data_IF_936707826714
#
_entry.id   IF_936707826714
#
_cell.length_a   1.000
_cell.length_b   1.000
_cell.length_c   1.000
_cell.angle_alpha   90.00
_cell.angle_beta   90.00
_cell.angle_gamma   90.00
#
_symmetry.space_group_name_H-M   'P 1'
#
loop_
_entity.id
_entity.type
_entity.pdbx_description
1 polymer ?
#
# COMPACT_ATOMS: atom_id res chain seq x y z
N UNK A 1 6.62 -9.88 4.60
CA UNK A 1 6.02 -8.33 5.19
C UNK A 1 6.21 -8.12 6.08
N UNK A 2 6.32 -7.48 7.04
CA UNK A 2 6.29 -6.79 8.61
C UNK A 2 5.62 -5.21 8.47
N UNK A 3 4.75 -5.50 9.30
CA UNK A 3 3.41 -4.31 9.28
C UNK A 3 4.05 -3.08 10.67
N UNK A 4 4.90 -1.98 10.11
CA UNK A 4 5.42 -1.47 10.93
C UNK A 4 4.23 -0.24 11.21
N UNK A 5 3.53 0.25 10.54
CA UNK A 5 2.10 0.42 11.04
C UNK A 5 1.45 0.25 9.91
N UNK A 6 -0.53 0.27 9.77
CA UNK A 6 -0.89 0.12 9.21
C UNK A 6 -2.70 1.25 9.02
N UNK A 7 -2.04 2.04 10.21
CA UNK A 7 -3.40 3.38 9.91
C UNK A 7 -3.58 4.44 9.75
N UNK A 8 -4.35 5.22 9.55
CA UNK A 8 -4.72 6.35 8.68
C UNK A 8 -4.15 7.72 9.37
N UNK A 9 -3.79 7.04 10.46
CA UNK A 9 -4.00 8.80 11.51
C UNK A 9 -5.39 8.21 12.17
N UNK A 10 -5.56 9.89 13.34
CA UNK A 10 -4.44 10.50 13.45
C UNK A 10 -3.71 10.05 14.46
N UNK A 11 -3.55 8.51 14.81
CA UNK A 11 -2.77 7.93 15.52
C UNK A 11 -1.24 8.25 15.40
N UNK A 12 -0.36 8.86 15.57
CA UNK A 12 1.13 9.06 15.22
C UNK A 12 2.10 7.83 14.65
N UNK A 13 1.69 6.96 15.96
CA UNK A 13 2.45 6.09 16.20
C UNK A 13 1.96 4.52 15.17
N UNK A 14 1.31 4.86 14.64
CA UNK A 14 0.02 3.38 13.67
C UNK A 14 0.19 4.02 11.69
N UNK A 15 0.94 5.03 11.88
CA UNK A 15 1.02 5.82 10.28
C UNK A 15 1.44 4.20 9.33
N UNK A 16 0.72 4.58 8.34
CA UNK A 16 1.26 3.49 7.12
C UNK A 16 2.95 3.68 6.68
N UNK A 17 3.09 2.43 6.94
CA UNK A 17 4.96 2.12 6.80
C UNK A 17 4.81 0.28 7.13
N UNK A 18 5.41 -0.38 5.78
CA UNK A 18 5.56 -1.98 5.62
C UNK A 18 7.50 -2.08 5.60
N UNK A 19 7.52 -3.12 5.84
CA UNK A 19 8.98 -3.23 5.72
C UNK A 19 8.83 -4.58 4.79
N UNK A 20 9.08 -4.67 3.47
CA UNK A 20 9.24 -5.78 2.67
C UNK A 20 10.87 -6.01 2.26
N UNK A 21 11.17 -7.58 2.52
CA UNK A 21 12.47 -8.32 1.57
C UNK A 21 11.40 -9.41 0.80
N UNK A 22 12.64 -10.21 -0.60
CA UNK A 22 11.92 -11.53 -0.89
C UNK A 22 12.24 -12.57 0.54
N UNK A 23 11.71 -13.61 0.02
CA UNK A 23 11.28 -14.34 1.16
C UNK A 23 12.88 -15.13 1.77
N UNK A 24 13.61 -15.45 0.54
CA UNK A 24 14.61 -16.21 0.77
C UNK A 24 16.10 -15.36 1.48
N UNK A 25 15.68 -13.96 1.30
CA UNK A 25 16.79 -13.16 1.11
C UNK A 25 17.16 -12.46 2.97
N UNK A 26 17.80 -12.05 3.31
CA UNK A 26 18.36 -11.69 4.61
C UNK A 26 18.03 -10.00 4.99
N UNK A 27 17.04 -9.86 5.98
CA UNK A 27 16.64 -8.24 6.62
C UNK A 27 17.87 -7.85 6.18
N UNK A 28 19.18 -8.55 6.41
CA UNK A 28 20.60 -7.58 6.20
C UNK A 28 20.88 -7.19 4.25
N UNK A 29 20.45 -7.69 4.05
CA UNK A 29 20.90 -7.90 2.91
C UNK A 29 20.15 -7.03 1.91
N UNK A 30 18.90 -5.77 3.04
CA UNK A 30 18.18 -4.36 2.49
C UNK A 30 16.59 -5.35 2.77
N UNK A 31 16.43 -3.76 2.81
CA UNK A 31 14.61 -3.74 3.31
C UNK A 31 13.76 -2.49 1.58
N UNK A 32 13.06 -3.04 1.41
CA UNK A 32 11.64 -1.92 0.88
C UNK A 32 11.06 -1.77 1.66
N UNK A 33 11.17 -0.50 1.69
CA UNK A 33 9.93 0.28 2.51
C UNK A 33 8.70 0.97 1.48
N UNK A 34 7.39 0.07 2.21
CA UNK A 34 6.21 0.47 1.58
C UNK A 34 5.87 1.66 2.64
N UNK A 35 5.45 2.96 1.95
CA UNK A 35 5.53 4.35 2.80
C UNK A 35 6.74 4.43 3.54
N UNK A 36 6.53 5.64 4.54
CA UNK A 36 7.58 5.90 5.25
C UNK A 36 6.80 6.81 6.54
N UNK A 37 5.39 6.14 6.88
CA UNK A 37 4.75 7.34 7.76
C UNK A 37 5.39 6.58 9.10
N UNK A 38 5.27 5.16 9.54
CA UNK A 38 5.97 4.24 10.85
C UNK A 38 7.01 4.28 10.38
N UNK A 39 8.08 4.40 11.58
CA UNK A 39 9.21 3.65 11.50
C UNK A 39 9.79 3.67 12.47
N UNK A 40 11.23 4.26 12.70
CA UNK A 40 12.34 3.96 14.36
C UNK A 40 11.25 4.03 15.44
N UNK A 41 10.46 4.73 16.03
CA UNK A 41 9.46 4.96 17.14
C UNK A 41 8.31 3.82 16.86
N UNK A 42 7.73 3.09 16.00
CA UNK A 42 6.83 2.27 15.95
C UNK A 42 7.30 1.04 16.11
N UNK A 43 9.23 0.61 15.55
CA UNK A 43 9.71 -0.73 15.37
C UNK A 43 9.55 -0.32 16.78
N UNK A 44 10.17 0.96 17.43
CA UNK A 44 10.09 0.37 18.94
C UNK A 44 9.41 -0.06 19.77
N UNK A 45 7.98 -0.04 19.77
CA UNK A 45 6.95 -0.40 20.63
C UNK A 45 7.08 -1.90 19.22
N UNK A 46 7.11 -2.29 18.49
CA UNK A 46 7.00 -3.42 17.85
C UNK A 46 8.15 -4.52 18.99
N UNK A 47 9.06 -3.96 18.28
CA UNK A 47 10.64 -4.83 19.26
C UNK A 47 10.47 -4.80 20.70
N UNK A 48 9.72 -4.14 21.46
CA UNK A 48 9.32 -4.32 22.67
C UNK A 48 8.58 -5.61 23.21
N UNK A 49 7.52 -5.51 22.23
CA UNK A 49 6.49 -6.63 22.46
C UNK A 49 7.19 -8.39 21.98
N UNK A 50 7.64 -7.94 20.48
CA UNK A 50 8.35 -9.28 19.62
C UNK A 50 9.72 -9.00 19.54
N UNK A 51 10.56 -8.94 20.43
CA UNK A 51 11.90 -9.14 19.78
C UNK A 51 12.99 -9.79 18.56
N UNK A 52 12.21 -10.73 18.44
CA UNK A 52 12.43 -11.73 17.45
C UNK A 52 12.02 -11.72 16.00
N UNK A 53 11.14 -10.78 15.84
CA UNK A 53 10.26 -10.45 14.44
C UNK A 53 11.30 -10.43 13.64
N UNK A 54 12.02 -9.91 13.19
CA UNK A 54 13.21 -9.98 12.39
C UNK A 54 14.57 -10.74 12.35
N UNK A 55 14.39 -11.77 13.37
CA UNK A 55 15.51 -13.14 13.81
C UNK A 55 14.73 -13.82 12.03
N UNK A 56 15.98 -15.10 12.33
CA UNK A 56 15.59 -15.72 10.84
C UNK A 56 16.11 -17.12 10.84
N UNK A 57 17.19 -16.94 12.22
CA UNK A 57 17.75 -18.21 13.19
C UNK A 57 17.06 -18.02 14.61
N UNK A 58 17.35 -19.09 15.15
CA UNK A 58 17.16 -19.52 16.44
C UNK A 58 18.21 -18.69 17.18
N UNK A 59 19.25 -18.61 16.57
CA UNK A 59 20.78 -17.95 17.53
C UNK A 59 20.88 -16.72 17.10
N UNK A 60 20.24 -15.79 16.83
CA UNK A 60 19.84 -14.28 15.97
C UNK A 60 19.91 -13.74 17.78
N UNK A 61 20.38 -12.61 17.23
CA UNK A 61 20.21 -11.79 19.11
C UNK A 61 19.41 -10.99 18.59
N UNK A 62 18.38 -9.79 19.16
CA UNK A 62 17.47 -9.03 19.36
C UNK A 62 18.41 -8.12 18.51
N UNK A 63 17.38 -7.46 17.50
CA UNK A 63 17.88 -6.48 16.76
C UNK A 63 17.55 -4.40 17.35
N UNK A 64 18.08 -3.59 17.26
CA UNK A 64 17.53 -2.21 17.73
C UNK A 64 16.81 -1.65 16.53
N UNK A 65 15.66 -0.82 16.93
CA UNK A 65 15.27 -0.05 15.66
C UNK A 65 16.00 0.91 14.32
N UNK A 66 16.61 1.09 14.96
CA UNK A 66 17.77 2.30 13.65
C UNK A 66 18.30 1.14 13.19
N UNK A 67 18.82 0.36 13.36
CA UNK A 67 19.15 -0.77 12.64
C UNK A 67 18.90 -2.06 11.23
N UNK A 68 17.38 -1.71 12.15
CA UNK A 68 16.47 -2.20 11.36
C UNK A 68 15.88 -0.88 10.07
N UNK A 69 15.45 0.14 10.64
CA UNK A 69 15.76 1.41 9.30
C UNK A 69 16.61 1.59 8.84
N UNK A 70 18.04 1.28 9.46
CA UNK A 70 19.12 1.43 8.53
C UNK A 70 18.93 0.39 7.42
N UNK A 71 18.77 -0.49 7.48
CA UNK A 71 18.83 -1.62 6.16
C UNK A 71 17.89 -1.49 5.21
N UNK A 72 17.13 -0.45 5.09
CA UNK A 72 16.46 0.11 3.82
C UNK A 72 17.07 0.66 2.96
N UNK A 73 17.02 0.37 1.98
CA UNK A 73 17.44 0.70 0.69
C UNK A 73 16.45 1.27 -0.49
N UNK A 74 15.30 1.31 -0.21
CA UNK A 74 14.86 2.31 -0.85
C UNK A 74 12.92 2.57 -0.32
N UNK A 75 12.27 3.68 -0.48
CA UNK A 75 11.00 3.57 -0.06
C UNK A 75 10.27 3.78 -1.46
N UNK A 76 9.22 3.09 -1.23
CA UNK A 76 8.27 3.12 -2.23
C UNK A 76 6.73 3.94 -2.02
N UNK A 77 6.88 5.27 -1.92
CA UNK A 77 5.43 6.08 -1.83
C UNK A 77 4.96 6.31 -2.44
N UNK A 78 3.60 5.83 -2.37
CA UNK A 78 2.01 6.40 -3.00
C UNK A 78 1.53 7.33 -3.56
N UNK A 79 2.18 8.73 -2.42
CA UNK A 79 1.53 9.84 -2.20
C UNK A 79 2.71 10.44 -0.98
N UNK A 80 2.62 11.78 -0.92
CA UNK A 80 3.59 12.97 0.05
C UNK A 80 2.35 13.16 0.84
N UNK A 81 1.37 12.69 1.30
CA UNK A 81 0.80 12.99 2.61
C UNK A 81 1.62 13.12 3.52
N UNK A 82 1.34 13.83 4.93
CA UNK A 82 2.42 13.31 6.06
C UNK A 82 2.50 11.65 6.71
N UNK A 83 1.41 11.37 6.89
CA UNK A 83 1.10 10.54 7.15
C UNK A 83 2.05 9.40 6.35
N UNK A 84 2.07 9.26 5.01
CA UNK A 84 2.92 8.40 4.10
C UNK A 84 4.26 8.76 4.26
N UNK A 85 4.87 10.03 4.68
CA UNK A 85 6.51 10.22 4.88
C UNK A 85 7.18 10.36 5.91
N UNK A 86 6.18 10.73 7.23
CA UNK A 86 6.78 11.19 8.58
C UNK A 86 8.04 10.98 9.05
N UNK A 87 8.04 9.36 9.09
CA UNK A 87 9.12 8.64 10.01
C UNK A 87 10.42 8.74 8.35
N UNK A 88 9.79 8.31 7.18
CA UNK A 88 11.16 8.70 5.79
C UNK A 88 11.65 10.12 6.10
N UNK A 89 10.92 11.59 6.14
CA UNK A 89 11.73 12.68 6.36
C UNK A 89 12.32 12.99 7.93
N UNK A 90 11.95 12.70 8.80
CA UNK A 90 12.35 12.63 10.29
C UNK A 90 13.80 11.78 10.45
N UNK A 91 14.35 10.32 9.69
CA UNK A 91 15.11 9.93 9.55
C UNK A 91 15.94 10.24 8.44
N UNK A 92 15.74 10.82 7.99
CA UNK A 92 16.09 10.92 6.13
C UNK A 92 18.24 11.45 6.47
N UNK A 93 18.64 12.34 7.60
CA UNK A 93 20.01 12.23 7.97
C UNK A 93 20.29 11.42 9.38
N UNK A 94 19.74 10.67 9.89
CA UNK A 94 19.93 9.99 10.61
C UNK A 94 20.52 8.52 10.38
N UNK A 95 20.20 8.09 9.52
CA UNK A 95 20.15 6.49 9.03
C UNK A 95 21.86 6.23 8.77
N UNK A 96 21.92 4.72 8.41
CA UNK A 96 23.28 4.34 8.24
C UNK A 96 22.86 3.69 6.85
N UNK A 97 24.09 3.38 5.79
CA UNK A 97 24.37 1.91 5.20
C UNK A 97 24.43 2.75 3.91
N UNK A 98 24.30 4.03 3.63
CA UNK A 98 24.74 5.04 3.04
C UNK A 98 23.33 5.53 1.86
N UNK A 99 23.29 6.39 0.85
CA UNK A 99 22.33 7.09 -0.03
C UNK A 99 21.03 5.52 -0.32
N UNK A 100 19.80 6.64 0.40
CA UNK A 100 18.19 5.42 0.02
C UNK A 100 18.07 6.41 -0.81
N UNK A 101 17.27 5.28 -1.87
CA UNK A 101 16.44 5.45 -3.06
C UNK A 101 14.64 5.94 -2.72
N UNK A 102 14.16 6.71 -3.33
CA UNK A 102 13.31 7.23 -3.31
C UNK A 102 12.08 6.91 -4.65
N UNK A 103 11.22 6.30 -4.54
CA UNK A 103 10.68 5.76 -5.91
C UNK A 103 8.95 6.16 -5.29
N UNK A 104 8.40 7.00 -6.94
CA UNK A 104 7.28 7.46 -6.57
C UNK A 104 6.55 7.61 -7.83
N UNK A 105 5.63 8.50 -8.17
CA UNK A 105 5.16 9.11 -9.12
C UNK A 105 5.83 10.48 -9.09
N UNK A 106 6.11 11.09 -10.63
CA UNK A 106 6.70 12.41 -10.67
C UNK A 106 6.10 13.49 -9.81
N UNK A 107 4.69 13.31 -9.52
CA UNK A 107 3.71 14.25 -8.72
C UNK A 107 4.07 14.17 -7.58
N UNK A 108 4.18 12.62 -6.76
CA UNK A 108 4.66 12.46 -5.41
C UNK A 108 5.99 12.89 -5.14
N UNK A 109 6.86 12.61 -6.14
CA UNK A 109 8.00 12.97 -5.47
C UNK A 109 8.37 14.90 -5.56
N UNK A 110 7.88 15.20 -6.68
CA UNK A 110 7.17 16.87 -6.25
C UNK A 110 6.99 17.72 -4.97
N UNK A 111 5.67 17.21 -5.16
CA UNK A 111 5.69 17.37 -3.62
C UNK A 111 6.56 16.80 -2.23
N UNK A 112 7.15 15.57 -2.70
CA UNK A 112 8.03 15.77 -1.27
C UNK A 112 9.63 16.03 -1.16
N UNK A 113 9.36 17.07 -2.69
CA UNK A 113 10.78 18.28 -2.67
C UNK A 113 10.06 19.75 -2.13
N UNK A 114 8.86 19.74 -1.77
CA UNK A 114 8.20 20.79 -1.29
C UNK A 114 8.92 21.00 0.78
N UNK A 115 9.03 19.54 0.87
CA UNK A 115 9.53 19.20 2.08
C UNK A 115 10.88 19.57 2.21
N UNK A 116 11.91 18.53 1.42
CA UNK A 116 13.26 18.93 1.63
C UNK A 116 13.87 20.02 0.53
N UNK A 117 12.98 21.04 0.52
CA UNK A 117 13.08 22.37 -0.09
C UNK A 117 14.18 23.56 0.89
N UNK A 118 15.18 22.65 1.88
CA UNK A 118 15.54 23.16 3.26
C UNK A 118 14.54 24.54 3.98
N UNK A 119 12.95 24.26 3.63
CA UNK A 119 12.15 25.38 4.62
C UNK A 119 11.51 24.63 6.34
N UNK A 120 10.62 23.45 5.54
CA UNK A 120 10.25 22.34 6.29
C UNK A 120 11.30 21.23 6.86
N UNK A 121 12.09 21.04 6.08
CA UNK A 121 13.26 19.93 6.56
C UNK A 121 14.20 20.25 5.36
N UNK A 122 15.52 20.08 5.86
CA UNK A 122 16.72 20.12 5.41
C UNK A 122 16.92 19.63 4.00
N UNK A 123 17.67 20.31 3.01
CA UNK A 123 18.00 19.76 1.62
C UNK A 123 18.43 18.45 1.76
N UNK A 124 17.80 17.09 1.83
CA UNK A 124 18.58 16.13 2.28
C UNK A 124 18.40 15.04 1.11
N UNK A 125 17.65 15.55 -0.37
CA UNK A 125 16.82 14.61 -0.99
C UNK A 125 17.05 15.52 -2.19
N UNK A 126 17.39 14.23 -3.44
CA UNK A 126 17.85 15.02 -4.63
C UNK A 126 17.70 13.84 -5.60
N UNK A 127 17.28 14.34 -7.60
CA UNK A 127 17.65 13.25 -8.17
C UNK A 127 18.78 13.14 -8.79
N UNK A 128 19.96 14.38 -7.99
CA UNK A 128 21.48 14.74 -8.38
C UNK A 128 21.97 13.21 -7.36
N UNK A 129 22.45 12.11 -7.54
CA UNK A 129 23.16 11.30 -6.76
C UNK A 129 24.66 11.56 -6.45
N UNK A 130 25.39 12.35 -7.13
CA UNK A 130 26.81 12.77 -7.13
C UNK A 130 26.32 14.03 -5.52
N UNK A 131 25.51 14.33 -5.31
CA UNK A 131 25.62 15.37 -4.13
C UNK A 131 26.02 14.56 -2.83
N UNK A 132 27.15 15.26 -2.11
CA UNK A 132 27.50 14.49 -1.11
C UNK A 132 26.88 14.47 0.44
N UNK A 133 26.39 15.57 0.09
CA UNK A 133 25.32 16.02 1.32
C UNK A 133 23.82 15.19 1.24
N UNK A 134 23.10 14.96 0.16
CA UNK A 134 22.18 14.06 0.26
C UNK A 134 22.13 12.55 0.60
N UNK A 135 20.65 12.41 1.40
CA UNK A 135 21.20 10.84 1.72
C UNK A 135 20.34 10.37 1.23
N UNK A 136 19.16 11.05 0.16
CA UNK A 136 17.80 10.42 -0.03
C UNK A 136 17.71 11.06 -2.09
N UNK A 137 17.63 9.53 -2.76
CA UNK A 137 17.91 10.00 -3.97
C UNK A 137 16.56 9.62 -4.70
N UNK A 138 15.55 10.67 -5.66
CA UNK A 138 14.77 10.66 -6.19
C UNK A 138 14.83 9.70 -7.22
N UNK A 139 14.03 9.07 -7.66
CA UNK A 139 13.64 7.77 -8.74
C UNK A 139 12.13 8.09 -9.20
N UNK A 140 11.47 8.65 -10.01
CA UNK A 140 10.48 8.18 -10.68
C UNK A 140 9.71 7.53 -11.48
N UNK A 141 8.92 6.95 -11.33
CA UNK A 141 8.14 5.88 -11.63
C UNK A 141 7.01 6.39 -12.90
N UNK A 142 6.70 5.85 -13.62
CA UNK A 142 5.49 6.35 -14.66
C UNK A 142 4.30 5.40 -14.78
N UNK A 143 3.16 6.17 -14.73
CA UNK A 143 2.24 4.62 -15.28
C UNK A 143 2.09 4.34 -17.05
N UNK A 144 3.23 3.68 -17.12
CA UNK A 144 3.48 3.30 -18.55
C UNK A 144 3.06 2.37 -18.76
N UNK A 145 2.67 1.45 -17.86
CA UNK A 145 2.17 0.17 -17.96
C UNK A 145 3.75 -1.18 -18.22
N UNK A 146 4.70 -0.27 -17.79
CA UNK A 146 6.12 -1.05 -17.87
C UNK A 146 6.14 -1.35 -15.85
N UNK A 147 7.61 -2.71 -16.11
CA UNK A 147 7.76 -2.76 -15.07
C UNK A 147 9.43 -2.37 -14.72
N UNK A 148 10.07 -1.49 -13.38
CA UNK A 148 10.76 -1.33 -13.45
C UNK A 148 11.30 -1.50 -11.70
N UNK A 149 12.63 -2.60 -12.22
CA UNK A 149 13.78 -2.93 -11.45
C UNK A 149 14.14 -2.13 -10.03
N UNK A 150 13.13 -2.18 -8.54
CA UNK A 150 13.62 -1.00 -7.77
C UNK A 150 14.42 -1.57 -6.66
N UNK A 151 14.47 -3.01 -6.66
CA UNK A 151 15.80 -3.94 -5.69
C UNK A 151 15.95 -5.12 -6.19
N UNK A 152 17.17 -6.11 -6.21
CA UNK A 152 17.23 -7.06 -6.50
C UNK A 152 16.09 -8.35 -6.80
N UNK A 153 15.99 -8.54 -7.94
CA UNK A 153 14.48 -9.77 -7.72
C UNK A 153 13.17 -9.24 -7.84
N UNK A 154 12.99 -7.86 -7.46
CA UNK A 154 11.84 -7.10 -7.09
C UNK A 154 11.59 -5.81 -8.62
N UNK A 155 10.63 -5.73 -9.13
CA UNK A 155 10.10 -4.76 -10.06
C UNK A 155 8.70 -4.48 -9.62
N UNK A 156 8.53 -3.29 -9.86
CA UNK A 156 7.53 -2.36 -9.44
C UNK A 156 6.59 -1.86 -11.04
N UNK A 157 5.25 -2.06 -11.01
CA UNK A 157 4.18 -1.23 -12.09
C UNK A 157 3.83 -0.01 -11.29
N UNK A 158 3.53 0.80 -11.70
CA UNK A 158 2.28 2.09 -11.19
C UNK A 158 1.72 1.93 -11.84
N UNK A 159 0.49 2.07 -11.35
CA UNK A 159 -0.97 2.99 -11.73
C UNK A 159 -1.34 4.20 -11.22
N UNK A 160 -1.96 4.81 -12.08
CA UNK A 160 -2.47 5.81 -11.19
C UNK A 160 -3.73 6.05 -10.30
N UNK A 161 -4.10 6.08 -9.65
CA UNK A 161 -5.45 6.20 -8.50
C UNK A 161 -5.96 7.74 -8.28
N UNK A 162 -7.49 7.79 -8.11
CA UNK A 162 -7.60 8.85 -7.60
C UNK A 162 -7.96 9.26 -5.70
N UNK A 163 -7.33 9.96 -5.46
CA UNK A 163 -7.51 10.16 -3.96
C UNK A 163 -7.88 11.27 -3.53
N UNK A 164 -9.05 12.24 -4.25
CA UNK A 164 -9.75 13.03 -3.97
C UNK A 164 -9.84 14.09 -4.51
N UNK A 165 -9.40 15.20 -4.32
CA UNK A 165 -9.05 16.44 -4.61
C UNK A 165 -8.42 17.69 -4.22
N UNK A 166 -6.82 17.80 -4.80
CA UNK A 166 -5.95 18.93 -4.41
C UNK A 166 -7.01 20.50 -5.27
N UNK A 167 -5.84 21.44 -4.66
CA UNK A 167 -6.32 22.79 -5.17
C UNK A 167 -6.41 22.59 -7.01
N UNK A 168 -5.12 21.97 -7.72
CA UNK A 168 -5.04 21.94 -8.92
C UNK A 168 -6.29 20.78 -9.87
N UNK A 169 -6.91 20.49 -8.87
CA UNK A 169 -8.23 19.21 -9.44
C UNK A 169 -8.14 18.08 -8.70
N UNK A 170 -8.17 17.04 -9.32
CA UNK A 170 -8.02 15.60 -8.97
C UNK A 170 -6.83 15.33 -8.01
N UNK A 171 -6.86 15.22 -7.12
CA UNK A 171 -5.23 14.53 -6.51
C UNK A 171 -4.80 12.92 -6.69
N UNK A 172 -3.45 12.68 -7.15
CA UNK A 172 -3.34 11.80 -7.62
C UNK A 172 -2.65 10.88 -6.57
N UNK A 173 -3.00 9.49 -6.47
CA UNK A 173 -2.63 8.35 -5.49
C UNK A 173 -1.92 7.68 -6.39
N UNK A 174 -1.37 6.44 -6.13
CA UNK A 174 -0.75 5.27 -6.69
C UNK A 174 -0.83 4.03 -5.98
N UNK A 175 -1.14 3.11 -6.90
CA UNK A 175 -1.34 1.45 -6.96
C UNK A 175 -0.38 1.30 -7.82
N UNK A 176 0.30 -0.23 -6.82
CA UNK A 176 1.29 -0.51 -7.11
C UNK A 176 1.01 -2.27 -7.23
N UNK A 177 2.20 -2.68 -8.20
CA UNK A 177 1.84 -3.82 -8.36
C UNK A 177 3.66 -4.40 -8.45
N UNK A 178 3.50 -5.19 -7.42
CA UNK A 178 4.76 -5.24 -6.88
C UNK A 178 5.45 -7.04 -7.24
N UNK A 179 5.98 -6.95 -8.08
CA UNK A 179 6.44 -8.41 -8.80
C UNK A 179 7.83 -9.24 -8.08
N UNK A 180 7.95 -10.62 -7.93
CA UNK A 180 9.54 -11.25 -7.35
C UNK A 180 9.36 -11.82 -8.71
N UNK A 181 10.35 -11.06 -9.67
CA UNK A 181 10.75 -11.35 -10.84
C UNK A 181 10.88 -12.77 -11.21
N UNK A 182 12.11 -13.42 -10.40
CA UNK A 182 12.07 -15.30 -10.40
C UNK A 182 10.73 -15.74 -10.07
N UNK A 183 9.54 -15.64 -9.68
CA UNK A 183 8.86 -16.71 -9.29
C UNK A 183 7.66 -16.25 -10.13
N UNK A 184 7.70 -14.81 -10.87
CA UNK A 184 6.70 -13.70 -11.06
C UNK A 184 4.84 -13.35 -10.58
N UNK A 185 5.11 -14.20 -9.30
CA UNK A 185 4.11 -13.67 -8.28
C UNK A 185 4.05 -12.31 -7.88
N UNK A 186 3.34 -11.78 -7.82
CA UNK A 186 3.17 -10.22 -6.96
C UNK A 186 1.73 -10.42 -6.25
N UNK A 187 1.69 -9.04 -5.83
CA UNK A 187 0.94 -8.40 -4.87
C UNK A 187 0.05 -7.37 -5.03
N UNK A 188 -0.59 -6.64 -4.88
CA UNK A 188 -1.32 -5.57 -5.12
C UNK A 188 -1.17 -4.32 -4.10
N UNK A 189 -0.22 -3.39 -4.11
CA UNK A 189 -0.46 -2.36 -2.94
C UNK A 189 -1.27 -0.76 -2.94
N UNK A 190 -2.08 -0.23 -2.89
CA UNK A 190 -2.60 1.14 -3.04
C UNK A 190 -2.28 1.69 -1.87
N UNK A 191 -2.21 2.87 -2.43
CA UNK A 191 -1.77 4.27 -1.84
C UNK A 191 -3.13 4.35 -0.85
N UNK A 192 -3.54 5.48 -0.42
CA UNK A 192 -5.39 6.35 -0.20
C UNK A 192 -6.44 6.50 -1.60
N UNK A 193 -6.77 6.04 -1.24
CA UNK A 193 -8.03 5.42 -2.53
C UNK A 193 -8.99 6.23 -2.22
N UNK A 194 -9.90 6.74 -3.19
CA UNK A 194 -11.27 6.88 -3.86
C UNK A 194 -11.81 6.63 -4.80
N UNK A 195 -13.12 5.31 -3.68
CA UNK A 195 -13.84 4.97 -5.53
C UNK A 195 -14.38 5.47 -6.38
N UNK A 196 -14.26 4.43 -7.42
CA UNK A 196 -14.91 4.31 -9.01
C UNK A 196 -15.89 5.18 -8.68
N UNK A 197 -17.25 4.64 -7.96
CA UNK A 197 -18.44 5.08 -8.40
C UNK A 197 -18.62 6.47 -7.64
N UNK A 198 -17.74 6.75 -6.81
CA UNK A 198 -17.69 8.70 -6.27
C UNK A 198 -17.23 9.44 -7.44
N UNK A 199 -15.95 9.06 -8.02
CA UNK A 199 -14.75 9.90 -9.09
C UNK A 199 -16.06 10.29 -10.53
N UNK A 200 -15.51 11.47 -10.96
CA UNK A 200 -16.24 11.84 -12.46
C UNK A 200 -15.49 10.64 -13.55
N UNK A 201 -14.28 10.54 -13.00
CA UNK A 201 -13.30 9.59 -13.79
C UNK A 201 -12.81 8.97 -13.53
N UNK A 202 -13.36 7.40 -13.58
CA UNK A 202 -12.41 6.44 -12.41
C UNK A 202 -11.44 6.04 -13.18
N UNK A 203 -11.10 5.24 -11.81
CA UNK A 203 -9.40 4.97 -12.70
C UNK A 203 -8.85 3.45 -11.92
N UNK A 204 -9.93 3.07 -10.54
CA UNK A 204 -9.54 1.51 -10.12
C UNK A 204 -9.63 0.13 -11.16
N UNK A 205 -10.72 0.97 -12.10
CA UNK A 205 -11.21 -0.11 -13.04
C UNK A 205 -9.87 -0.18 -13.56
N UNK A 206 -9.14 0.63 -14.37
CA UNK A 206 -8.10 -0.27 -14.80
C UNK A 206 -6.70 -0.82 -14.16
N UNK A 207 -7.02 -0.40 -12.86
CA UNK A 207 -6.13 -1.61 -11.97
C UNK A 207 -6.72 -3.18 -12.08
N UNK A 208 -8.15 -3.43 -11.64
CA UNK A 208 -8.80 -4.21 -11.59
C UNK A 208 -8.65 -4.89 -12.42
N UNK A 209 -8.87 -4.62 -14.19
CA UNK A 209 -8.60 -5.15 -15.56
C UNK A 209 -6.96 -5.88 -15.82
N UNK A 210 -6.25 -4.85 -15.18
CA UNK A 210 -4.63 -5.45 -15.14
C UNK A 210 -4.63 -6.76 -14.00
N UNK A 211 -4.91 -6.79 -13.41
CA UNK A 211 -5.44 -7.39 -11.94
C UNK A 211 -5.92 -8.92 -12.56
N UNK A 212 -7.02 -8.61 -12.93
CA UNK A 212 -8.01 -9.85 -13.54
C UNK A 212 -7.19 -11.05 -14.27
N UNK A 213 -6.59 -11.24 -15.37
CA UNK A 213 -6.22 -12.36 -15.42
C UNK A 213 -5.24 -12.98 -14.91
N UNK A 214 -4.56 -12.55 -13.85
CA UNK A 214 -3.35 -12.87 -12.79
C UNK A 214 -3.94 -13.15 -11.82
N UNK A 215 -5.21 -13.47 -11.22
CA UNK A 215 -5.91 -13.67 -10.31
C UNK A 215 -6.26 -15.34 -10.28
N UNK A 216 -6.51 -16.39 -9.53
CA UNK A 216 -5.69 -16.43 -8.50
C UNK A 216 -4.11 -16.74 -8.04
N UNK A 217 -3.79 -17.11 -9.60
CA UNK A 217 -2.31 -17.65 -9.38
C UNK A 217 -1.10 -16.88 -9.53
N UNK A 218 -1.19 -15.57 -9.52
CA UNK A 218 0.45 -15.03 -9.96
C UNK A 218 0.42 -13.79 -9.11
N UNK A 219 -1.40 -13.51 -8.84
CA UNK A 219 -1.69 -12.46 -7.61
C UNK A 219 -2.94 -13.24 -6.92
N UNK A 220 -2.28 -13.30 -5.76
CA UNK A 220 -3.38 -13.76 -4.78
C UNK A 220 -3.41 -12.37 -3.34
N UNK A 221 -2.50 -11.65 -2.93
CA UNK A 221 -2.98 -11.00 -2.08
C UNK A 221 -3.07 -8.98 -2.48
N UNK A 222 -3.56 -8.69 -1.94
CA UNK A 222 -4.23 -7.02 -1.84
C UNK A 222 -4.21 -6.05 -1.11
N UNK A 223 -3.78 -5.20 -0.70
CA UNK A 223 -3.60 -4.19 0.21
C UNK A 223 -4.27 -3.22 -0.45
N UNK A 224 -5.48 -2.80 0.45
CA UNK A 224 -6.23 -1.60 0.14
C UNK A 224 -7.05 -1.11 0.93
N UNK A 225 -7.14 0.16 1.87
CA UNK A 225 -7.99 1.28 2.56
C UNK A 225 -8.89 1.45 2.49
N UNK A 226 -9.38 1.06 3.84
CA UNK A 226 -10.66 1.86 4.37
C UNK A 226 -10.39 2.58 5.70
N UNK A 227 -10.61 3.77 5.49
CA UNK A 227 -10.16 4.81 6.10
C UNK A 227 -11.43 4.89 7.49
N UNK A 228 -12.59 4.42 6.86
CA UNK A 228 -13.89 5.12 7.56
C UNK A 228 -14.78 3.56 7.74
N UNK A 229 -15.59 4.32 8.61
CA UNK A 229 -16.52 3.07 8.96
C UNK A 229 -17.95 2.99 7.88
N UNK A 230 -19.09 2.51 8.04
CA UNK A 230 -20.37 2.41 7.57
C UNK A 230 -21.12 3.75 7.53
N UNK A 231 -21.76 4.42 6.53
CA UNK A 231 -22.60 5.15 7.23
C UNK A 231 -22.15 6.62 7.05
N UNK A 232 -20.98 6.60 7.00
CA UNK A 232 -20.16 8.10 7.01
C UNK A 232 -20.51 8.80 5.58
N UNK A 233 -20.78 10.03 5.34
CA UNK A 233 -21.32 10.98 3.95
C UNK A 233 -19.99 10.70 3.05
N UNK A 234 -20.83 10.32 1.46
CA UNK A 234 -19.54 10.58 0.78
C UNK A 234 -18.66 11.58 0.57
N UNK A 235 -19.22 12.83 0.54
CA UNK A 235 -18.50 14.27 0.39
C UNK A 235 -17.32 14.40 2.06
N UNK A 236 -17.65 13.46 2.67
CA UNK A 236 -17.03 13.15 4.11
C UNK A 236 -15.15 12.74 4.04
N UNK A 237 -15.24 11.36 3.24
CA UNK A 237 -14.77 10.63 2.62
C UNK A 237 -13.60 11.19 2.53
N UNK A 238 -13.58 12.67 1.75
CA UNK A 238 -11.85 12.91 1.39
C UNK A 238 -10.92 12.15 0.68
N UNK A 239 -11.60 11.42 -0.08
CA UNK A 239 -10.66 10.72 -1.35
C UNK A 239 -10.28 9.35 -0.56
N UNK A 240 -11.16 8.86 0.58
CA UNK A 240 -11.05 7.27 1.35
C UNK A 240 -12.21 6.23 0.61
N UNK A 241 -11.89 4.84 1.16
CA UNK A 241 -13.15 3.86 1.20
C UNK A 241 -13.62 4.41 2.77
N UNK A 242 -14.85 3.87 2.43
CA UNK A 242 -15.90 3.02 3.68
C UNK A 242 -16.43 1.42 3.63
N UNK A 243 -16.62 0.97 4.08
CA UNK A 243 -16.83 -0.53 3.51
C UNK A 243 -18.07 -1.02 2.59
N UNK A 244 -19.19 0.08 2.68
CA UNK A 244 -19.77 -0.21 1.41
C UNK A 244 -18.99 0.66 -0.03
N UNK A 245 -17.83 0.87 0.11
CA UNK A 245 -17.36 1.61 -1.28
C UNK A 245 -15.99 0.28 -1.68
N UNK A 246 -15.22 0.04 -0.09
CA UNK A 246 -14.42 -1.31 -0.74
C UNK A 246 -15.16 -2.41 -1.28
N UNK A 247 -16.63 -2.62 -0.81
CA UNK A 247 -17.54 -4.03 -1.05
C UNK A 247 -17.15 -3.57 -2.83
N UNK A 248 -18.04 -2.38 -3.16
CA UNK A 248 -18.00 -1.69 -4.46
C UNK A 248 -16.71 -2.06 -5.54
N UNK A 249 -16.08 -2.47 -4.97
CA UNK A 249 -14.52 -2.26 -5.69
C UNK A 249 -14.37 -3.64 -5.63
N UNK A 250 -14.14 -4.25 -4.64
CA UNK A 250 -14.30 -5.77 -4.85
C UNK A 250 -15.63 -6.25 -5.85
N UNK A 251 -16.32 -6.21 -6.04
CA UNK A 251 -17.56 -6.40 -6.88
C UNK A 251 -16.91 -6.42 -8.01
N UNK A 252 -16.51 -5.02 -8.44
CA UNK A 252 -15.69 -4.63 -9.57
C UNK A 252 -14.78 -5.64 -10.07
N UNK A 253 -13.63 -5.65 -9.34
CA UNK A 253 -12.88 -6.49 -9.62
C UNK A 253 -13.32 -8.41 -9.39
N UNK A 254 -14.61 -8.66 -8.86
CA UNK A 254 -14.70 -10.37 -9.42
C UNK A 254 -15.40 -10.35 -10.55
N UNK A 255 -15.81 -8.90 -10.98
CA UNK A 255 -16.68 -9.32 -12.16
C UNK A 255 -15.52 -8.57 -13.56
N UNK A 256 -14.70 -8.12 -13.28
CA UNK A 256 -13.08 -8.28 -14.10
C UNK A 256 -12.89 -9.58 -14.92
N UNK A 257 -12.53 -10.36 -13.27
CA UNK A 257 -11.83 -11.57 -13.04
C UNK A 257 -13.04 -12.96 -14.01
N UNK A 258 -14.09 -12.63 -13.86
CA UNK A 258 -15.31 -13.30 -14.25
C UNK A 258 -15.25 -13.27 -15.29
N UNK A 259 -15.08 -11.67 -16.30
CA UNK A 259 -14.84 -11.66 -18.06
C UNK A 259 -13.67 -12.17 -18.43
N UNK A 260 -12.17 -11.83 -17.61
CA UNK A 260 -11.08 -12.19 -18.09
C UNK A 260 -10.92 -13.96 -18.07
N UNK A 261 -11.65 -14.47 -17.15
CA UNK A 261 -11.82 -16.10 -17.60
C UNK A 261 -12.25 -16.50 -18.55
N UNK A 262 -13.83 -16.02 -19.05
CA UNK A 262 -14.12 -15.95 -20.00
C UNK A 262 -13.56 -15.72 -21.44
N UNK A 263 -12.61 -14.80 -21.31
CA UNK A 263 -11.28 -15.21 -22.83
C UNK A 263 -12.62 -13.72 -23.32
N UNK A 264 -13.06 -12.81 -22.58
CA UNK A 264 -13.95 -12.01 -23.02
C UNK A 264 -13.45 -10.24 -22.96
N UNK A 265 -12.55 -9.59 -24.07
CA UNK A 265 -12.14 -8.50 -24.10
C UNK A 265 -12.98 -7.28 -24.05
N UNK A 266 -12.47 -6.14 -23.44
CA UNK A 266 -13.08 -4.88 -23.17
C UNK A 266 -14.52 -4.53 -23.58
N UNK A 267 -14.24 -4.42 -24.62
CA UNK A 267 -15.71 -4.14 -25.75
C UNK A 267 -17.03 -4.93 -25.58
N UNK A 268 -16.75 -6.10 -25.16
CA UNK A 268 -17.76 -7.08 -24.54
C UNK A 268 -18.57 -6.67 -23.38
N UNK A 269 -17.86 -5.78 -22.86
CA UNK A 269 -18.44 -5.55 -20.90
C UNK A 269 -19.35 -4.35 -21.07
N UNK A 270 -19.38 -3.91 -22.07
CA UNK A 270 -20.02 -2.59 -21.43
C UNK A 270 -21.78 -2.93 -21.55
N UNK A 271 -22.14 -2.63 -20.84
CA UNK A 271 -23.97 -2.90 -20.35
C UNK A 271 -24.22 -4.02 -20.18
N UNK A 272 -23.68 -4.73 -19.88
CA UNK A 272 -24.42 -6.53 -19.21
C UNK A 272 -24.61 -6.66 -17.63
N UNK A 273 -24.87 -6.42 -17.17
CA UNK A 273 -25.67 -6.29 -15.54
C UNK A 273 -25.57 -7.95 -15.26
N UNK A 274 -24.59 -8.37 -14.65
CA UNK A 274 -24.10 -9.45 -14.63
C UNK A 274 -25.39 -10.48 -13.42
N UNK A 275 -25.82 -11.83 -13.18
CA UNK A 275 -26.42 -12.15 -12.29
C UNK A 275 -25.68 -12.27 -10.92
N UNK A 276 -25.39 -12.32 -9.36
CA UNK A 276 -24.48 -11.91 -9.02
C UNK A 276 -24.17 -13.83 -8.14
N UNK A 277 -24.93 -14.37 -8.64
CA UNK A 277 -24.86 -15.74 -8.74
C UNK A 277 -23.50 -15.95 -10.03
N UNK A 278 -23.48 -15.30 -10.97
CA UNK A 278 -22.01 -15.22 -11.41
C UNK A 278 -20.57 -15.29 -11.11
N UNK A 279 -20.97 -14.28 -10.23
CA UNK A 279 -19.34 -13.23 -9.11
C UNK A 279 -18.92 -15.22 -8.22
N UNK A 280 -20.19 -15.84 -8.03
CA UNK A 280 -19.74 -16.77 -6.72
C UNK A 280 -18.41 -17.50 -6.92
N UNK A 281 -17.73 -17.01 -5.80
CA UNK A 281 -16.10 -17.68 -5.48
C UNK A 281 -15.16 -17.15 -6.91
N UNK A 282 -15.66 -16.05 -7.48
CA UNK A 282 -14.91 -15.19 -8.19
C UNK A 282 -13.23 -15.37 -7.76
N UNK A 283 -13.34 -14.82 -6.95
CA UNK A 283 -12.37 -14.35 -5.88
C UNK A 283 -11.71 -15.26 -5.45
N UNK A 284 -12.22 -16.57 -4.99
CA UNK A 284 -11.79 -17.89 -4.62
C UNK A 284 -9.85 -17.84 -4.48
N UNK A 285 -9.07 -17.96 -3.22
CA UNK A 285 -7.63 -17.96 -2.69
C UNK A 285 -7.37 -16.46 -3.50
N UNK A 286 -7.52 -15.56 -3.18
CA UNK A 286 -7.90 -13.99 -2.95
C UNK A 286 -7.50 -13.55 -1.37
N UNK A 287 -6.38 -13.20 -1.09
CA UNK A 287 -6.28 -12.53 0.49
C UNK A 287 -6.51 -11.18 0.26
N UNK A 288 -7.54 -10.02 0.70
CA UNK A 288 -7.38 -8.51 1.13
C UNK A 288 -6.83 -8.14 2.46
N UNK A 289 -6.23 -7.29 2.43
CA UNK A 289 -5.85 -7.08 3.61
C UNK A 289 -5.95 -5.35 3.95
N UNK A 290 -7.16 -5.18 4.58
CA UNK A 290 -7.41 -3.87 4.62
C UNK A 290 -6.54 -2.84 5.68
N UNK A 291 -5.84 -1.88 5.03
CA UNK A 291 -5.34 -0.74 5.54
C UNK A 291 -5.67 0.40 5.75
N UNK A 292 -4.95 1.47 6.54
CA UNK A 292 -5.48 2.96 6.89
C UNK A 292 -6.57 2.99 6.91
N UNK A 293 -6.80 2.73 7.96
CA UNK A 293 -7.88 2.46 9.13
C UNK A 293 -7.86 4.09 10.25
N UNK A 294 -8.40 5.05 9.94
CA UNK A 294 -7.98 5.90 10.38
C UNK A 294 -9.01 6.09 12.22
N UNK A 295 -7.96 6.46 12.93
CA UNK A 295 -8.09 6.08 14.58
C UNK A 295 -9.62 6.77 15.24
N UNK A 296 -10.39 6.09 15.73
CA UNK A 296 -10.72 6.51 16.59
C UNK A 296 -11.18 6.29 17.93
N UNK A 297 -10.82 6.85 18.71
CA UNK A 297 -9.97 6.83 20.28
C UNK A 297 -11.16 6.66 21.20
N UNK A 298 -12.46 6.51 20.82
CA UNK A 298 -13.53 6.60 21.75
C UNK A 298 -13.85 4.84 21.88
N UNK A 299 -13.58 3.91 21.08
CA UNK A 299 -13.68 2.47 20.52
C UNK A 299 -13.05 1.63 21.23
N UNK A 300 -13.87 0.66 22.29
CA UNK A 300 -13.19 0.12 23.43
C UNK A 300 -12.06 -1.19 22.55
N UNK A 301 -12.24 -1.29 21.04
CA UNK A 301 -11.68 -1.94 20.12
C UNK A 301 -10.84 -1.52 19.22
N UNK A 302 -9.66 -1.87 18.32
CA UNK A 302 -9.26 -1.41 17.43
C UNK A 302 -9.93 -0.95 16.47
N UNK A 303 -10.15 0.28 15.92
CA UNK A 303 -10.94 0.88 14.66
C UNK A 303 -11.07 -0.11 13.93
N UNK A 304 -10.08 -0.70 12.81
CA UNK A 304 -9.86 -1.65 12.06
C UNK A 304 -10.15 -2.73 12.05
N UNK A 305 -10.33 -3.05 13.35
CA UNK A 305 -11.57 -4.74 13.28
C UNK A 305 -12.60 -3.99 13.24
N UNK A 306 -13.61 -3.18 13.97
CA UNK A 306 -14.58 -2.66 13.87
C UNK A 306 -14.66 -2.76 12.29
N UNK A 307 -14.48 -2.09 11.42
CA UNK A 307 -14.06 -1.49 10.19
C UNK A 307 -14.15 -2.92 9.03
N UNK A 308 -13.18 -3.97 9.57
CA UNK A 308 -12.80 -5.32 8.89
C UNK A 308 -13.66 -6.05 9.37
N UNK A 309 -15.04 -6.00 10.17
CA UNK A 309 -16.01 -6.61 10.54
C UNK A 309 -17.14 -5.89 9.46
N UNK A 310 -17.38 -5.08 9.69
CA UNK A 310 -18.60 -4.23 8.76
C UNK A 310 -18.14 -4.36 7.51
N UNK A 311 -16.88 -4.24 6.80
CA UNK A 311 -16.75 -4.82 5.40
C UNK A 311 -17.03 -6.43 5.14
N UNK A 312 -16.36 -7.17 6.15
CA UNK A 312 -16.72 -8.42 6.18
C UNK A 312 -18.14 -9.33 6.00
N UNK A 313 -19.31 -8.17 6.94
CA UNK A 313 -20.44 -8.17 6.88
C UNK A 313 -21.74 -7.67 5.17
N UNK A 314 -21.09 -6.74 4.89
CA UNK A 314 -21.29 -6.32 3.48
C UNK A 314 -20.86 -7.15 2.72
N UNK A 315 -19.52 -7.80 2.79
CA UNK A 315 -19.20 -8.57 1.43
C UNK A 315 -19.90 -10.12 1.57
N UNK A 316 -20.10 -10.47 2.82
CA UNK A 316 -20.75 -11.71 3.02
C UNK A 316 -21.85 -12.33 1.79
N UNK A 317 -23.31 -11.26 1.92
CA UNK A 317 -24.11 -12.07 0.96
C UNK A 317 -23.53 -12.42 -0.29
N UNK A 318 -22.27 -11.38 -0.84
CA UNK A 318 -22.05 -11.56 -2.62
C UNK A 318 -21.38 -13.09 -2.79
N UNK A 319 -20.78 -13.66 -1.80
CA UNK A 319 -20.25 -14.89 -1.98
C UNK A 319 -19.27 -14.86 -3.04
N UNK A 320 -18.22 -13.66 -2.63
CA UNK A 320 -17.20 -13.56 -3.57
C UNK A 320 -16.31 -14.74 -3.77
N UNK A 321 -15.37 -15.54 -2.24
CA UNK A 321 -14.72 -16.49 -2.03
C UNK A 321 -13.42 -15.89 -1.64
N UNK A 322 -13.62 -14.20 -1.13
CA UNK A 322 -12.33 -13.72 -0.98
C UNK A 322 -11.83 -13.83 0.43
N UNK A 323 -10.91 -13.81 0.94
CA UNK A 323 -10.50 -13.64 2.34
C UNK A 323 -10.59 -12.34 2.89
N UNK A 324 -10.94 -11.72 3.75
CA UNK A 324 -10.78 -10.32 4.40
C UNK A 324 -10.08 -10.12 5.45
N UNK A 325 -8.87 -9.64 5.63
CA UNK A 325 -7.55 -9.64 6.40
C UNK A 325 -7.56 -8.38 7.06
N UNK A 326 -7.47 -7.53 8.19
CA UNK A 326 -7.15 -6.00 8.88
C UNK A 326 -5.42 -6.61 8.82
N UNK A 327 -4.55 -5.46 8.32
CA UNK A 327 -3.49 -5.61 8.42
C UNK A 327 -3.13 -4.77 10.04
N UNK A 328 -2.51 -5.57 11.04
CA UNK A 328 -1.85 -4.64 12.38
C UNK A 328 -0.73 -4.53 12.37
N UNK A 329 0.18 -3.80 13.31
CA UNK A 329 1.03 -3.24 14.03
C UNK A 329 1.70 -4.43 13.93
N UNK A 330 2.82 -4.75 13.63
CA UNK A 330 3.69 -6.01 14.04
C UNK A 330 3.30 -7.43 13.89
N UNK A 331 2.14 -7.52 12.76
CA UNK A 331 2.06 -8.69 11.32
C UNK A 331 3.34 -8.89 10.57
N UNK A 332 3.66 -9.74 10.76
CA UNK A 332 4.51 -10.69 9.97
C UNK A 332 3.23 -11.32 8.30
N UNK A 333 3.00 -10.65 7.13
CA UNK A 333 2.78 -11.02 6.05
C UNK A 333 3.66 -11.90 5.04
N UNK A 334 3.52 -13.26 4.74
CA UNK A 334 4.16 -14.30 4.08
C UNK A 334 2.95 -14.45 2.89
N UNK A 335 3.13 -14.05 1.39
CA UNK A 335 2.89 -14.75 0.66
C UNK A 335 3.26 -14.83 -0.88
#
# INVERSE_FOLDING_TARGET
MVVVGSGGGPDETNLSGYLLKPRNASWRDGIIALEGGSGVGALGHILRRDPYIFSERSTDTPVDPITVYSNIKCFLVTHAHLDHISSLVMTAGSLHGGKKRIYGSLDALRDLETVFSGRVWPKLASYDETIPYVFLVYHALYADSQYQTIFPNISVRLMTINHGKGLAGVYDGACYFIRHDPTNREFIFFGDVEADSMCAEPRNIAVWQAAAPKIPHDISTIFIECSYQTGRPAEQLWGHLSPEYLVQELIALATEVFYARQGRGSRSRRGQKLPAEALYGALRGVQVYITHCKEHFTTQRPISHVIGEQCRALLAPHGLGVELLTAEQGMKIVF
#
